data_IF_438194740967
#
_entry.id   IF_438194740967
#
_cell.length_a   1.000
_cell.length_b   1.000
_cell.length_c   1.000
_cell.angle_alpha   90.00
_cell.angle_beta   90.00
_cell.angle_gamma   90.00
#
_symmetry.space_group_name_H-M   'P 1'
#
loop_
_entity.id
_entity.type
_entity.pdbx_description
1 polymer ?
#
# COMPACT_ATOMS: atom_id res chain seq x y z
N UNK A 1 17.46 12.75 -72.21
CA UNK A 1 17.48 12.62 -70.92
C UNK A 1 16.08 13.08 -70.11
N UNK A 2 15.21 12.47 -69.82
CA UNK A 2 13.43 12.45 -69.40
C UNK A 2 13.32 13.18 -67.60
N UNK A 3 13.74 13.87 -67.40
CA UNK A 3 13.48 14.44 -66.00
C UNK A 3 12.17 13.97 -65.80
N UNK A 4 12.16 12.89 -64.37
CA UNK A 4 11.18 12.27 -64.13
C UNK A 4 11.18 13.27 -62.74
N UNK A 5 10.03 14.67 -62.70
CA UNK A 5 9.18 15.54 -61.48
C UNK A 5 9.07 14.47 -60.51
N UNK A 6 9.52 14.19 -59.33
CA UNK A 6 8.77 13.66 -58.15
C UNK A 6 7.70 14.58 -57.84
N UNK A 7 6.31 14.13 -58.39
CA UNK A 7 5.60 15.26 -57.11
C UNK A 7 5.74 15.03 -55.37
N UNK A 8 5.92 15.86 -54.74
CA UNK A 8 5.53 15.85 -53.59
C UNK A 8 4.43 16.16 -53.13
N UNK A 9 3.19 14.58 -53.04
CA UNK A 9 1.87 14.72 -52.69
C UNK A 9 2.43 15.29 -50.82
N UNK A 10 1.50 16.43 -50.97
CA UNK A 10 1.05 17.28 -49.97
C UNK A 10 0.06 16.67 -48.96
N UNK A 11 0.13 16.54 -47.91
CA UNK A 11 -0.88 15.77 -46.82
C UNK A 11 -2.20 16.90 -46.67
N UNK A 12 -3.55 16.47 -46.49
CA UNK A 12 -5.08 17.26 -46.95
C UNK A 12 -4.51 17.81 -45.30
N UNK A 13 -5.59 19.30 -45.45
CA UNK A 13 -5.43 19.75 -44.30
C UNK A 13 -7.09 19.25 -43.34
N UNK A 14 -7.68 18.30 -44.49
CA UNK A 14 -8.67 17.79 -44.06
C UNK A 14 -8.05 16.09 -42.81
N UNK A 15 -6.99 15.47 -43.55
CA UNK A 15 -6.44 14.12 -43.47
C UNK A 15 -5.48 14.81 -42.00
N UNK A 16 -4.91 16.19 -41.61
CA UNK A 16 -4.49 16.54 -40.53
C UNK A 16 -5.64 16.70 -39.53
N UNK A 17 -6.65 17.54 -39.77
CA UNK A 17 -7.79 18.05 -38.66
C UNK A 17 -8.50 16.69 -38.49
N UNK A 18 -9.03 15.32 -39.55
CA UNK A 18 -9.68 13.88 -38.46
C UNK A 18 -8.56 13.50 -37.68
N UNK A 19 -6.87 13.21 -37.58
CA UNK A 19 -6.23 12.84 -36.96
C UNK A 19 -6.38 13.52 -35.69
N UNK A 20 -6.21 14.83 -35.44
CA UNK A 20 -5.75 15.38 -34.28
C UNK A 20 -7.28 15.08 -33.79
N UNK A 21 -8.50 14.96 -34.24
CA UNK A 21 -9.86 14.81 -33.86
C UNK A 21 -9.35 13.30 -32.89
N UNK A 22 -9.34 12.18 -34.34
CA UNK A 22 -9.35 11.08 -33.09
C UNK A 22 -7.98 11.21 -31.86
N UNK A 23 -6.66 11.60 -32.13
CA UNK A 23 -6.24 11.50 -31.01
C UNK A 23 -6.96 12.41 -29.76
N UNK A 24 -7.52 13.35 -30.11
CA UNK A 24 -7.89 14.37 -28.45
C UNK A 24 -9.55 13.07 -28.16
N UNK A 25 -10.24 12.33 -28.85
CA UNK A 25 -11.01 11.51 -28.35
C UNK A 25 -10.30 10.04 -27.87
N UNK A 26 -9.64 9.58 -28.22
CA UNK A 26 -8.55 8.66 -27.89
C UNK A 26 -7.94 9.19 -26.65
N UNK A 27 -7.22 9.91 -26.27
CA UNK A 27 -7.04 10.82 -25.24
C UNK A 27 -7.81 11.08 -23.89
N UNK A 28 -8.88 11.26 -23.92
CA UNK A 28 -9.75 11.93 -23.46
C UNK A 28 -10.21 10.60 -22.38
N UNK A 29 -10.32 8.95 -23.32
CA UNK A 29 -10.68 7.68 -22.63
C UNK A 29 -9.81 7.20 -22.16
N UNK A 30 -8.54 7.31 -22.64
CA UNK A 30 -7.25 7.27 -21.82
C UNK A 30 -7.00 7.75 -20.42
N UNK A 31 -7.50 8.78 -20.40
CA UNK A 31 -7.17 9.41 -18.68
C UNK A 31 -7.78 8.95 -17.66
N UNK A 32 -9.47 8.92 -17.95
CA UNK A 32 -10.10 8.36 -17.19
C UNK A 32 -10.21 6.78 -16.98
N UNK A 33 -9.64 5.88 -17.93
CA UNK A 33 -9.15 4.62 -17.98
C UNK A 33 -7.79 4.20 -16.74
N UNK A 34 -6.87 5.36 -17.10
CA UNK A 34 -5.73 4.79 -16.33
C UNK A 34 -5.62 5.42 -14.50
N UNK A 35 -6.87 6.21 -14.44
CA UNK A 35 -6.82 6.29 -13.21
C UNK A 35 -7.29 5.39 -12.37
N UNK A 36 -8.19 4.50 -12.98
CA UNK A 36 -8.67 3.11 -12.27
C UNK A 36 -7.76 2.45 -12.21
N UNK A 37 -6.63 2.05 -13.30
CA UNK A 37 -5.57 1.65 -13.56
C UNK A 37 -4.47 1.86 -12.77
N UNK A 38 -4.23 2.72 -12.12
CA UNK A 38 -2.97 3.23 -10.84
C UNK A 38 -3.41 2.88 -9.68
N UNK A 39 -5.31 2.99 -9.59
CA UNK A 39 -5.71 2.82 -8.19
C UNK A 39 -5.21 1.41 -7.87
N UNK A 40 -5.97 0.27 -8.80
CA UNK A 40 -5.62 -0.72 -8.80
C UNK A 40 -4.25 -1.77 -8.33
N UNK A 41 -3.60 -0.67 -9.07
CA UNK A 41 -1.91 -1.30 -9.00
C UNK A 41 -1.47 -0.64 -7.56
N UNK A 42 -2.01 0.37 -7.09
CA UNK A 42 -1.34 0.79 -5.36
C UNK A 42 -2.38 -0.44 -4.75
N UNK A 43 -3.73 -0.48 -5.19
CA UNK A 43 -3.91 -1.37 -4.13
C UNK A 43 -3.46 -3.02 -4.42
N UNK A 44 -3.15 -3.20 -5.06
CA UNK A 44 -2.34 -4.55 -5.27
C UNK A 44 -0.56 -4.35 -4.64
N UNK A 45 -0.47 -3.26 -4.90
CA UNK A 45 1.20 -3.03 -3.97
C UNK A 45 0.77 -3.22 -2.55
N UNK A 46 -0.07 -2.65 -2.00
CA UNK A 46 -0.15 -2.28 -0.66
C UNK A 46 -0.66 -4.11 -0.22
N UNK A 47 -1.62 -4.50 -0.77
CA UNK A 47 -2.05 -5.89 -0.37
C UNK A 47 -1.03 -7.03 -0.19
N UNK A 48 -0.14 -7.12 -1.24
CA UNK A 48 1.16 -7.57 -1.63
C UNK A 48 1.98 -7.13 -0.23
N UNK A 49 2.53 -5.94 0.11
CA UNK A 49 3.63 -5.49 0.45
C UNK A 49 2.82 -6.01 2.04
N UNK A 50 1.60 -5.97 2.41
CA UNK A 50 0.64 -6.75 3.88
C UNK A 50 1.00 -8.07 4.01
N UNK A 51 0.51 -8.59 3.05
CA UNK A 51 0.82 -10.07 2.74
C UNK A 51 2.54 -10.37 3.23
N UNK A 52 3.59 -10.02 2.43
CA UNK A 52 4.65 -9.96 2.69
C UNK A 52 5.21 -9.50 4.44
N UNK A 53 5.16 -8.49 4.91
CA UNK A 53 4.93 -8.03 5.99
C UNK A 53 4.34 -9.29 6.87
N UNK A 54 2.79 -9.60 6.74
CA UNK A 54 2.57 -10.77 7.85
C UNK A 54 3.35 -11.93 7.61
N UNK A 55 3.71 -12.60 6.78
CA UNK A 55 4.80 -13.85 6.63
C UNK A 55 6.09 -13.66 7.59
N UNK A 56 6.79 -12.66 7.56
CA UNK A 56 7.93 -11.93 8.47
C UNK A 56 7.55 -11.99 10.05
N UNK A 57 6.71 -11.61 10.27
CA UNK A 57 6.16 -11.79 11.65
C UNK A 57 5.23 -13.37 12.01
N UNK A 58 4.58 -13.57 11.39
CA UNK A 58 4.23 -15.47 11.65
C UNK A 58 5.67 -15.97 11.60
N UNK A 59 6.99 -16.03 10.93
CA UNK A 59 8.28 -16.72 11.17
C UNK A 59 8.56 -16.32 12.41
N UNK A 60 8.61 -14.85 12.75
CA UNK A 60 9.15 -14.63 13.99
C UNK A 60 8.27 -15.47 15.27
N UNK A 61 6.92 -15.37 14.86
CA UNK A 61 6.20 -16.37 15.87
C UNK A 61 6.78 -17.84 15.91
N UNK A 62 7.02 -18.29 14.84
CA UNK A 62 7.44 -19.69 14.61
C UNK A 62 8.92 -19.66 15.51
N UNK A 63 9.47 -18.65 15.54
CA UNK A 63 10.92 -19.01 16.26
C UNK A 63 10.83 -18.56 17.75
N UNK A 64 10.56 -17.05 18.12
CA UNK A 64 10.22 -16.77 19.57
C UNK A 64 9.24 -17.24 20.28
N UNK A 65 8.30 -17.72 19.89
CA UNK A 65 6.71 -18.13 20.49
C UNK A 65 6.24 -16.79 20.24
N UNK A 66 6.65 -15.74 20.17
CA UNK A 66 5.49 -14.90 20.51
C UNK A 66 5.66 -13.89 19.04
N UNK A 67 4.75 -13.07 18.64
CA UNK A 67 4.42 -12.02 17.84
C UNK A 67 5.74 -10.91 18.44
N UNK A 68 6.07 -10.23 17.70
CA UNK A 68 6.88 -8.74 18.26
C UNK A 68 6.39 -7.76 18.99
N UNK A 69 6.17 -7.23 19.93
CA UNK A 69 5.12 -6.46 20.55
C UNK A 69 6.27 -4.89 19.63
N UNK A 70 5.18 -4.28 19.21
CA UNK A 70 5.46 -2.88 18.45
C UNK A 70 5.58 -1.70 19.54
N UNK A 71 6.65 -1.25 19.92
CA UNK A 71 6.50 -0.37 21.08
C UNK A 71 6.18 -0.63 21.80
N UNK A 72 6.67 -0.23 23.52
CA UNK A 72 5.73 0.07 24.68
C UNK A 72 4.95 0.75 25.20
N UNK A 73 3.16 0.19 25.84
CA UNK A 73 2.82 0.59 25.71
C UNK A 73 2.50 2.08 25.66
N UNK A 74 1.46 2.49 24.85
CA UNK A 74 0.89 4.21 25.24
C UNK A 74 2.05 4.49 24.24
N UNK A 75 2.18 4.84 22.91
CA UNK A 75 3.04 5.95 21.97
C UNK A 75 4.10 5.53 21.79
N UNK A 76 5.34 4.74 22.30
CA UNK A 76 6.34 4.76 21.45
C UNK A 76 6.42 4.32 19.96
N UNK A 77 6.51 5.03 19.31
CA UNK A 77 6.19 4.54 18.05
C UNK A 77 6.81 4.25 16.74
N UNK A 78 7.97 4.22 17.18
CA UNK A 78 8.86 4.21 16.02
C UNK A 78 10.25 2.55 16.41
N UNK A 79 10.52 2.00 17.21
CA UNK A 79 10.75 0.85 17.77
C UNK A 79 10.37 -0.79 17.07
N UNK A 80 10.31 -1.13 16.30
CA UNK A 80 10.11 -2.38 15.69
C UNK A 80 11.48 -3.40 15.56
N UNK A 81 11.90 -3.98 16.67
CA UNK A 81 12.95 -4.22 16.44
C UNK A 81 13.10 -5.99 16.05
N UNK A 82 13.67 -6.26 14.83
CA UNK A 82 14.11 -7.37 14.19
C UNK A 82 13.58 -7.60 13.07
N UNK A 83 12.61 -6.31 12.58
CA UNK A 83 11.57 -6.60 11.22
C UNK A 83 12.17 -5.96 10.62
N UNK A 84 12.47 -6.45 9.09
CA UNK A 84 12.94 -5.70 8.33
C UNK A 84 11.77 -5.50 7.57
N UNK A 85 11.25 -4.61 6.77
CA UNK A 85 10.31 -4.22 5.81
C UNK A 85 10.38 -2.43 4.97
N UNK A 86 10.54 -3.00 3.74
CA UNK A 86 10.72 -2.45 2.73
C UNK A 86 9.15 -1.87 1.72
N UNK A 87 8.24 -0.70 2.21
CA UNK A 87 6.77 -1.19 1.57
C UNK A 87 7.16 -0.42 0.24
N UNK A 88 6.56 -0.58 -0.73
CA UNK A 88 5.90 0.41 -2.26
C UNK A 88 5.35 1.66 -1.41
N UNK A 89 6.23 2.61 -1.04
CA UNK A 89 6.02 3.93 -0.38
C UNK A 89 5.00 4.70 -1.32
N UNK A 90 5.36 4.53 -2.56
CA UNK A 90 4.65 5.46 -3.75
C UNK A 90 3.37 4.52 -3.56
N UNK A 91 2.94 3.98 -3.50
CA UNK A 91 1.54 3.13 -3.41
C UNK A 91 0.47 3.62 -2.50
N UNK A 92 1.01 4.26 -0.93
CA UNK A 92 0.32 5.03 -0.09
C UNK A 92 -0.04 5.96 0.25
N UNK A 93 -1.36 5.91 0.95
CA UNK A 93 -1.65 7.38 1.14
C UNK A 93 -0.86 8.49 1.98
N UNK A 94 -0.87 9.85 1.34
CA UNK A 94 0.23 10.60 2.42
C UNK A 94 -0.67 11.49 3.29
N UNK A 95 -1.91 11.14 3.31
CA UNK A 95 -2.98 12.11 4.14
C UNK A 95 -2.98 11.49 5.84
N UNK A 96 -3.19 10.63 5.67
CA UNK A 96 -3.00 9.96 7.02
C UNK A 96 -1.93 8.72 7.14
N UNK A 97 -1.43 8.92 8.90
CA UNK A 97 -1.02 7.56 9.15
C UNK A 97 -1.22 6.44 8.54
N UNK A 98 -0.66 5.84 7.93
CA UNK A 98 -1.28 4.88 6.52
C UNK A 98 -0.85 3.59 6.56
N UNK A 99 0.26 3.08 7.76
CA UNK A 99 0.35 1.96 7.78
C UNK A 99 0.58 1.32 9.25
N UNK A 100 -0.15 0.46 9.74
CA UNK A 100 -0.09 0.20 11.36
C UNK A 100 -0.29 -1.43 11.71
N UNK A 101 0.66 -1.81 12.80
CA UNK A 101 1.04 -3.10 13.17
C UNK A 101 0.44 -2.94 14.83
N UNK A 102 -0.98 -3.89 14.38
CA UNK A 102 -1.02 -4.34 16.17
C UNK A 102 -1.15 -5.24 16.84
N UNK A 103 -0.70 -5.61 17.70
CA UNK A 103 -0.37 -7.01 18.24
C UNK A 103 -1.01 -6.84 19.93
N UNK A 104 -1.07 -8.14 20.51
CA UNK A 104 -1.78 -8.21 22.05
C UNK A 104 -2.68 -9.88 21.65
N UNK A 105 -3.48 -10.08 22.47
CA UNK A 105 -3.87 -10.58 23.21
C UNK A 105 -5.59 -10.45 22.97
N UNK A 106 -6.16 -11.94 22.01
CA UNK A 106 -7.35 -11.85 22.27
C UNK A 106 -7.69 -13.40 22.44
N UNK A 107 -8.67 -13.77 23.85
CA UNK A 107 -9.50 -14.07 24.18
C UNK A 107 -8.29 -15.33 24.91
N UNK A 108 -7.02 -14.49 25.09
CA UNK A 108 -5.82 -15.23 25.96
C UNK A 108 -4.77 -15.74 25.28
N UNK A 109 -5.29 -15.84 23.67
CA UNK A 109 -4.51 -15.94 22.33
C UNK A 109 -3.88 -15.26 21.83
N UNK A 110 -2.43 -15.29 21.47
CA UNK A 110 -1.49 -14.20 20.87
C UNK A 110 -2.40 -13.92 19.42
N UNK A 111 -2.32 -12.47 19.02
CA UNK A 111 -3.12 -12.43 17.76
C UNK A 111 -2.26 -10.98 17.24
N UNK A 112 -2.55 -10.54 16.08
CA UNK A 112 -1.93 -9.37 15.34
C UNK A 112 -2.82 -9.03 14.04
N UNK A 113 -2.85 -7.70 13.88
CA UNK A 113 -3.13 -6.99 13.10
C UNK A 113 -2.57 -6.17 12.17
N UNK A 114 -2.49 -6.14 10.80
CA UNK A 114 -1.84 -4.76 9.97
C UNK A 114 -2.70 -4.88 9.08
N UNK A 115 -2.62 -3.13 9.38
CA UNK A 115 -3.75 -2.17 8.57
C UNK A 115 -3.52 -1.08 7.88
N UNK A 116 -3.61 -1.28 6.76
CA UNK A 116 -3.15 -0.30 5.49
C UNK A 116 -3.86 0.75 4.85
N UNK A 117 -3.27 1.67 3.85
CA UNK A 117 -4.66 2.52 3.58
C UNK A 117 -3.48 2.91 2.48
N UNK A 118 -4.11 2.68 1.00
CA UNK A 118 -2.92 2.33 -0.15
C UNK A 118 -3.59 4.14 -0.51
N UNK A 119 -2.89 4.47 -1.77
CA UNK A 119 -3.00 6.02 -2.22
C UNK A 119 -4.32 6.51 -2.90
N UNK A 120 -4.93 5.44 -3.23
CA UNK A 120 -6.55 4.86 -3.89
C UNK A 120 -7.23 5.90 -2.89
N UNK A 121 -6.55 5.40 -1.57
CA UNK A 121 -8.07 5.84 -0.56
C UNK A 121 -8.38 4.39 -0.02
N UNK A 122 -8.56 3.38 -0.85
CA UNK A 122 -8.62 1.91 0.31
C UNK A 122 -7.82 1.04 1.37
N UNK A 123 -8.64 0.66 2.42
CA UNK A 123 -7.82 0.59 3.44
C UNK A 123 -7.91 -1.15 3.64
N UNK A 124 -6.76 -1.41 3.49
CA UNK A 124 -6.31 -2.87 3.77
C UNK A 124 -6.36 -4.02 4.78
N UNK A 125 -6.81 -4.82 5.51
CA UNK A 125 -6.68 -4.92 6.81
C UNK A 125 -6.41 -6.99 7.12
N UNK A 126 -5.39 -7.31 7.30
CA UNK A 126 -4.96 -8.92 7.45
C UNK A 126 -5.10 -8.56 9.36
N UNK A 127 -5.74 -10.34 9.43
CA UNK A 127 -5.43 -10.29 11.23
C UNK A 127 -4.98 -11.58 10.94
N UNK A 128 -4.32 -12.03 11.83
CA UNK A 128 -3.69 -13.56 12.20
C UNK A 128 -5.02 -14.53 12.45
N UNK A 129 -5.99 -13.83 12.87
CA UNK A 129 -6.81 -15.05 12.94
C UNK A 129 -7.75 -15.61 11.36
N UNK A 130 -7.83 -14.80 10.32
CA UNK A 130 -8.19 -15.02 9.14
C UNK A 130 -6.86 -15.27 7.96
N UNK A 131 -5.64 -14.83 8.54
CA UNK A 131 -4.71 -15.30 7.62
C UNK A 131 -5.06 -14.89 5.98
N UNK A 132 -5.70 -14.18 5.76
CA UNK A 132 -5.86 -13.44 4.19
C UNK A 132 -6.04 -11.61 4.63
N UNK A 133 -5.62 -10.85 3.15
CA UNK A 133 -6.15 -9.63 3.54
C UNK A 133 -7.34 -9.59 2.65
N UNK A 134 -8.11 -8.40 3.47
CA UNK A 134 -9.49 -7.92 3.04
C UNK A 134 -9.49 -6.91 2.87
N UNK A 135 -9.90 -6.13 2.12
CA UNK A 135 -10.43 -4.46 1.96
C UNK A 135 -11.37 -4.54 3.20
N UNK A 136 -11.17 -3.03 4.03
CA UNK A 136 -11.92 -2.63 5.04
C UNK A 136 -13.12 -1.76 4.67
N UNK A 137 -14.35 -2.00 5.18
CA UNK A 137 -15.99 -1.30 4.53
C UNK A 137 -15.52 0.01 4.82
N UNK A 138 -15.31 0.37 6.34
CA UNK A 138 -14.93 1.76 6.59
C UNK A 138 -13.45 2.12 7.50
N UNK A 139 -13.72 3.17 7.83
CA UNK A 139 -12.29 3.53 8.90
C UNK A 139 -11.27 4.03 8.45
N UNK A 140 -10.18 4.51 9.46
CA UNK A 140 -9.02 4.26 8.83
C UNK A 140 -7.97 3.20 9.48
N UNK A 141 -6.79 3.44 8.85
CA UNK A 141 -5.75 2.24 8.77
C UNK A 141 -5.40 2.17 10.26
N UNK A 142 -5.63 2.98 11.27
CA UNK A 142 -5.63 3.29 12.52
C UNK A 142 -6.70 2.58 13.60
N UNK A 143 -7.91 2.86 13.20
CA UNK A 143 -9.39 1.84 13.43
C UNK A 143 -9.25 0.76 13.32
N UNK A 144 -8.87 0.64 12.16
CA UNK A 144 -9.21 -0.82 11.75
C UNK A 144 -7.77 -1.49 12.43
N UNK A 145 -6.79 -1.08 13.05
CA UNK A 145 -5.65 -2.11 13.83
C UNK A 145 -6.19 -2.26 14.91
N UNK A 146 -7.14 -1.06 15.41
CA UNK A 146 -7.69 -1.79 17.14
C UNK A 146 -9.05 -2.00 16.35
N UNK A 147 -9.74 -2.29 15.67
CA UNK A 147 -11.18 -3.33 15.59
C UNK A 147 -11.67 -4.38 15.88
N UNK A 148 -10.15 -5.18 16.17
CA UNK A 148 -10.35 -6.28 16.74
C UNK A 148 -10.84 -6.46 18.45
N UNK A 149 -11.46 -7.25 19.35
CA UNK A 149 -11.57 -7.36 20.26
C UNK A 149 -10.42 -7.89 21.04
N UNK A 150 -9.26 -6.89 21.07
CA UNK A 150 -7.76 -7.56 22.04
C UNK A 150 -8.72 -7.59 23.33
N UNK A 151 -7.67 -7.85 24.20
CA UNK A 151 -7.72 -7.84 25.65
C UNK A 151 -7.69 -6.55 25.99
N UNK A 152 -8.27 -5.88 26.96
CA UNK A 152 -7.88 -4.88 27.38
C UNK A 152 -6.54 -4.31 28.02
N UNK A 153 -6.20 -3.38 27.61
CA UNK A 153 -4.61 -3.25 28.26
C UNK A 153 -3.59 -4.04 27.60
N UNK A 154 -3.94 -4.49 26.28
CA UNK A 154 -2.63 -5.55 25.79
C UNK A 154 -2.24 -4.99 24.72
N UNK A 155 -2.69 -4.05 24.29
CA UNK A 155 -2.62 -3.80 22.88
C UNK A 155 -1.15 -3.09 22.70
N UNK A 156 -0.25 -3.43 21.61
CA UNK A 156 0.94 -2.51 21.41
C UNK A 156 0.53 -1.92 20.14
N UNK A 157 1.33 -1.41 19.63
CA UNK A 157 1.05 -0.81 17.87
C UNK A 157 2.38 -0.18 17.77
N UNK A 158 2.55 -0.41 16.56
CA UNK A 158 3.24 0.92 15.46
C UNK A 158 3.14 1.05 14.24
N UNK A 159 3.66 2.38 13.51
CA UNK A 159 3.31 2.91 12.19
C UNK A 159 4.09 2.70 11.59
N UNK A 160 3.72 2.77 10.10
CA UNK A 160 4.97 3.15 8.99
C UNK A 160 5.58 4.37 8.57
N UNK A 161 3.89 4.90 8.42
CA UNK A 161 4.68 6.52 8.04
C UNK A 161 3.72 7.73 9.44
N UNK A 162 4.26 8.22 9.45
CA UNK A 162 3.87 9.66 9.77
C UNK A 162 3.53 10.85 8.81
N UNK A 163 2.04 11.41 9.16
CA UNK A 163 1.76 12.19 8.32
C UNK A 163 1.73 13.69 8.56
N UNK A 164 2.00 14.08 9.94
CA UNK A 164 2.48 15.40 10.24
C UNK A 164 4.22 15.99 9.67
N UNK A 165 4.70 14.39 9.95
CA UNK A 165 5.91 14.89 9.33
C UNK A 165 5.99 14.45 7.58
N UNK A 166 5.43 13.98 7.27
CA UNK A 166 5.08 13.45 5.66
C UNK A 166 6.37 12.55 5.76
N UNK A 167 6.83 11.40 6.75
CA UNK A 167 8.11 10.93 7.13
C UNK A 167 7.80 9.67 7.18
N UNK A 168 8.51 8.55 6.55
CA UNK A 168 8.38 7.04 6.91
C UNK A 168 9.30 6.80 8.13
N UNK A 169 9.33 5.99 9.01
CA UNK A 169 9.63 5.64 10.10
C UNK A 169 11.48 4.57 9.39
N UNK A 170 12.68 4.33 10.15
CA UNK A 170 13.58 4.21 10.14
C UNK A 170 13.45 2.96 9.34
N UNK A 171 12.67 1.91 10.07
CA UNK A 171 12.88 0.48 10.14
C UNK A 171 11.68 0.38 8.73
N UNK A 172 10.98 1.22 8.29
CA UNK A 172 10.46 1.08 6.78
C UNK A 172 11.34 0.88 5.77
N UNK A 173 12.84 1.50 5.86
CA UNK A 173 13.89 1.48 4.90
C UNK A 173 14.57 0.20 4.90
N UNK A 174 14.85 -0.49 5.31
CA UNK A 174 15.52 -1.66 5.74
C UNK A 174 14.68 -2.92 4.73
N UNK A 175 15.45 -3.60 3.89
CA UNK A 175 15.62 -4.42 3.05
C UNK A 175 14.85 -6.03 3.70
N UNK A 176 13.89 -6.85 3.26
CA UNK A 176 13.78 -7.59 3.59
C UNK A 176 14.60 -8.61 3.69
N UNK A 177 15.00 -9.81 4.52
CA UNK A 177 15.71 -10.76 4.66
C UNK A 177 15.68 -11.30 3.66
N UNK A 178 16.64 -11.77 2.68
CA UNK A 178 16.12 -12.65 1.42
C UNK A 178 16.26 -14.02 1.99
N UNK A 179 14.92 -14.65 2.13
CA UNK A 179 14.77 -16.22 2.75
C UNK A 179 15.44 -16.90 1.68
#
# INVERSE_FOLDING_TARGET
MKARTTRLQGFTLVELLIVIVIIAIVAAITVVAYNGIQNRANDSAVQSDIRGFAQVIELMNSRDSSYPTGGSATGDSTAFPGVTFKPSKGSYSTVNSNFYYCSGKISGNQAFIIAAQSKSGAVFVYTSAAGSVTKATSGTAYTNCHSASFDAGTIAYSYGFYATTQAWWPWTNTPSPSI
#
